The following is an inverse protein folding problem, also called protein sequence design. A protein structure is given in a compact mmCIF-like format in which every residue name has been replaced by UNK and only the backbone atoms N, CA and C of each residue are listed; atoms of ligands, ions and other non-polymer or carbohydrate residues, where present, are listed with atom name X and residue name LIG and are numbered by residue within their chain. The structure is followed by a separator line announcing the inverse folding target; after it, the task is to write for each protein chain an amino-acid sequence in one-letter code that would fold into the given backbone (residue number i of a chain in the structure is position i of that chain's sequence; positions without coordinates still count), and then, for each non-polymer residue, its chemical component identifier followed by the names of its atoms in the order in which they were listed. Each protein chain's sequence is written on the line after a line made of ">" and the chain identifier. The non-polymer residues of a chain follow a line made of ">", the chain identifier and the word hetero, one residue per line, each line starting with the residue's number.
data_IF_542577888245
#
_entry.id   IF_542577888245
#
_cell.length_a   1.000
_cell.length_b   1.000
_cell.length_c   1.000
_cell.angle_alpha   90.00
_cell.angle_beta   90.00
_cell.angle_gamma   90.00
#
_symmetry.space_group_name_H-M   'P 1'
#
loop_
_entity.id
_entity.type
_entity.pdbx_description
1 polymer ?
#
# COMPACT_ATOMS: atom_id res chain seq x y z
N UNK A 1 -1.20 16.39 19.01
CA UNK A 1 -1.17 15.79 17.44
C UNK A 1 -0.06 14.72 17.62
N UNK A 2 0.04 13.73 17.88
CA UNK A 2 0.71 12.43 17.75
C UNK A 2 1.67 12.55 16.64
N UNK A 3 3.28 12.35 16.98
CA UNK A 3 3.71 12.31 15.98
C UNK A 3 3.76 11.39 14.74
N UNK A 4 3.19 10.09 15.18
CA UNK A 4 2.29 9.19 13.91
C UNK A 4 1.40 9.67 12.80
N UNK A 5 0.48 10.87 13.53
CA UNK A 5 -0.47 11.58 12.48
C UNK A 5 -0.01 12.12 11.81
N UNK A 6 1.14 13.27 12.31
CA UNK A 6 1.90 14.30 11.43
C UNK A 6 2.57 13.36 10.53
N UNK A 7 2.91 12.06 10.56
CA UNK A 7 3.72 11.82 9.45
C UNK A 7 2.75 11.36 8.50
N UNK A 8 1.72 10.36 9.09
CA UNK A 8 0.85 9.88 8.31
C UNK A 8 -0.03 11.36 7.27
N UNK A 9 -0.44 11.88 7.75
CA UNK A 9 -1.31 13.15 7.39
C UNK A 9 -0.19 14.02 5.91
N UNK A 10 1.25 13.78 6.44
CA UNK A 10 2.26 14.44 5.68
C UNK A 10 2.18 13.44 4.36
N UNK A 11 2.61 11.85 4.53
CA UNK A 11 2.52 10.74 3.30
C UNK A 11 1.46 10.71 2.52
N UNK A 12 -0.08 10.83 3.17
CA UNK A 12 -0.64 11.40 2.15
C UNK A 12 -1.26 12.23 1.39
N UNK A 13 -0.55 13.57 1.80
CA UNK A 13 -0.29 14.55 0.69
C UNK A 13 0.21 14.15 -1.01
N UNK A 14 1.44 13.39 -0.38
CA UNK A 14 1.61 13.06 -1.60
C UNK A 14 0.86 11.69 -2.71
N UNK A 15 1.02 12.41 -3.75
CA UNK A 15 0.21 11.44 -4.77
C UNK A 15 0.76 10.62 -5.30
N UNK A 16 0.80 9.20 -5.13
CA UNK A 16 1.77 8.27 -5.28
C UNK A 16 0.63 7.08 -6.01
N UNK A 17 -0.81 7.51 -6.78
CA UNK A 17 -1.80 6.11 -7.43
C UNK A 17 -0.65 5.42 -8.61
N UNK A 18 -0.66 4.33 -8.57
CA UNK A 18 -0.09 3.38 -9.19
C UNK A 18 -0.55 3.52 -11.08
N UNK A 19 -0.26 3.25 -11.94
CA UNK A 19 -0.82 2.97 -13.52
C UNK A 19 -0.65 1.93 -14.19
N UNK A 20 -1.66 0.92 -14.12
CA UNK A 20 -1.49 -0.64 -14.95
C UNK A 20 -1.19 -0.46 -16.09
N UNK A 21 -1.68 0.49 -16.89
CA UNK A 21 -0.86 0.59 -18.59
C UNK A 21 0.10 1.33 -18.33
N UNK A 22 1.37 1.50 -17.43
CA UNK A 22 2.86 1.70 -17.66
C UNK A 22 4.01 0.25 -16.88
N UNK A 23 4.39 0.66 -18.50
CA UNK A 23 5.70 -0.41 -18.30
C UNK A 23 6.62 -0.30 -17.57
N UNK A 24 7.29 0.78 -17.11
CA UNK A 24 8.07 1.36 -16.29
C UNK A 24 7.44 1.23 -14.34
N UNK A 25 8.90 0.97 -14.08
CA UNK A 25 8.69 1.18 -12.31
C UNK A 25 9.61 1.61 -12.11
N UNK A 26 9.07 3.10 -11.13
CA UNK A 26 7.72 2.96 -10.57
C UNK A 26 7.10 3.29 -11.89
N UNK A 27 5.52 2.63 -11.72
CA UNK A 27 4.89 2.70 -12.88
C UNK A 27 4.44 4.48 -13.12
N UNK A 28 4.15 5.36 -11.76
CA UNK A 28 4.24 6.36 -11.83
C UNK A 28 5.23 7.36 -11.40
N UNK A 29 6.10 8.42 -12.08
CA UNK A 29 7.24 9.13 -11.58
C UNK A 29 6.74 9.58 -9.96
N UNK A 30 5.66 10.03 -9.83
CA UNK A 30 5.29 10.70 -8.80
C UNK A 30 5.63 10.03 -7.25
N UNK A 31 5.61 8.44 -7.65
CA UNK A 31 5.88 7.49 -6.70
C UNK A 31 7.40 8.32 -5.96
N UNK A 32 8.32 8.76 -7.01
CA UNK A 32 9.84 8.63 -6.54
C UNK A 32 9.51 10.27 -5.71
N UNK A 33 8.28 10.81 -5.43
CA UNK A 33 8.23 11.87 -4.65
C UNK A 33 8.25 11.89 -3.10
N UNK A 34 7.40 10.76 -2.64
CA UNK A 34 7.52 9.96 -1.56
C UNK A 34 8.98 9.37 -0.98
N UNK A 35 9.41 8.49 -2.22
CA UNK A 35 10.58 7.50 -1.74
C UNK A 35 11.79 8.69 -1.33
N UNK A 36 11.89 9.52 -2.20
CA UNK A 36 12.89 11.06 -1.91
C UNK A 36 12.78 11.29 -0.63
N UNK A 37 11.25 11.06 -0.22
CA UNK A 37 11.13 12.11 1.32
C UNK A 37 11.00 11.53 2.25
N UNK A 38 10.97 9.94 2.10
CA UNK A 38 11.77 8.89 3.30
C UNK A 38 12.77 8.71 2.90
N UNK A 39 13.64 8.81 1.84
CA UNK A 39 15.31 9.00 2.55
C UNK A 39 15.86 9.77 2.88
N UNK A 40 15.16 11.40 2.81
CA UNK A 40 15.60 12.47 3.71
C UNK A 40 15.07 12.25 5.19
N UNK A 41 13.90 11.60 5.26
CA UNK A 41 13.17 11.51 7.19
C UNK A 41 13.88 10.22 7.86
N UNK A 42 14.49 9.04 6.83
CA UNK A 42 15.13 7.96 7.69
C UNK A 42 16.76 8.44 8.30
N UNK A 43 17.19 9.45 7.19
CA UNK A 43 18.27 9.68 7.15
C UNK A 43 18.39 10.98 8.77
N UNK A 44 17.21 11.72 8.81
CA UNK A 44 17.20 12.70 9.52
C UNK A 44 16.39 12.33 11.21
N UNK A 45 15.96 11.07 11.25
CA UNK A 45 16.00 10.25 12.11
C UNK A 45 17.02 9.05 12.77
N UNK A 46 17.76 9.26 11.97
CA UNK A 46 19.15 8.55 12.13
C UNK A 46 19.18 7.34 12.01
N UNK A 47 18.34 6.58 10.65
CA UNK A 47 18.78 5.04 10.42
C UNK A 47 19.95 5.21 9.64
N UNK A 48 20.57 3.93 9.00
CA UNK A 48 21.48 3.86 8.72
C UNK A 48 21.67 3.23 6.98
N UNK A 49 22.59 2.93 6.53
CA UNK A 49 22.63 2.30 4.86
C UNK A 49 21.37 2.78 4.24
N UNK A 50 20.67 4.09 4.46
CA UNK A 50 19.86 4.23 3.86
C UNK A 50 20.24 4.92 2.18
N UNK A 51 19.25 4.40 1.49
CA UNK A 51 19.46 4.26 -0.06
C UNK A 51 17.92 4.17 -0.79
N UNK A 52 17.33 4.42 -1.96
CA UNK A 52 16.96 4.53 -2.94
C UNK A 52 17.59 3.82 -4.34
N UNK A 53 16.82 3.04 -4.82
CA UNK A 53 17.30 2.63 -6.38
C UNK A 53 16.86 3.09 -7.27
N UNK A 54 17.34 2.64 -8.39
CA UNK A 54 16.78 3.76 -9.76
C UNK A 54 15.12 3.42 -9.98
N UNK A 55 14.81 2.32 -9.45
CA UNK A 55 13.48 1.77 -9.36
C UNK A 55 12.38 2.61 -8.49
N UNK A 56 12.98 3.19 -7.72
CA UNK A 56 12.13 3.53 -6.49
C UNK A 56 12.14 3.23 -5.20
N UNK A 57 12.75 1.79 -4.91
CA UNK A 57 12.42 0.87 -3.74
C UNK A 57 14.01 1.71 -2.56
N UNK A 58 13.55 1.54 -1.62
CA UNK A 58 14.23 2.75 -0.85
C UNK A 58 14.61 1.28 0.38
N UNK A 59 15.56 1.36 0.94
CA UNK A 59 15.93 0.40 2.37
C UNK A 59 16.54 1.18 3.09
N UNK A 60 16.27 0.97 4.48
CA UNK A 60 17.20 1.31 5.57
C UNK A 60 17.77 0.74 6.76
N UNK A 61 18.43 0.88 7.46
CA UNK A 61 18.90 -0.17 8.58
C UNK A 61 18.73 0.56 9.73
N UNK A 62 18.09 0.37 10.80
CA UNK A 62 18.38 0.67 12.20
C UNK A 62 19.27 -0.25 12.69
N UNK A 63 20.92 -0.12 13.43
CA UNK A 63 21.53 -0.50 13.98
C UNK A 63 21.32 -1.60 15.00
N UNK A 64 21.25 -2.67 15.32
CA UNK A 64 21.56 -3.25 16.67
C UNK A 64 21.91 -2.42 18.29
N UNK A 65 21.32 -2.53 18.68
CA UNK A 65 21.88 -2.17 20.62
C UNK A 65 22.49 -2.90 21.25
N UNK A 66 22.46 -4.32 20.61
CA UNK A 66 22.87 -5.69 21.76
C UNK A 66 24.15 -5.86 20.95
N UNK A 67 25.17 -6.61 21.95
CA UNK A 67 26.29 -7.31 21.82
C UNK A 67 26.47 -8.19 21.80
N UNK A 68 25.22 -9.29 21.20
CA UNK A 68 24.93 -11.05 20.89
C UNK A 68 24.13 -11.03 19.52
N UNK A 69 24.53 -12.38 18.84
CA UNK A 69 23.95 -12.79 17.64
C UNK A 69 22.23 -12.58 17.85
N UNK A 70 21.68 -11.61 17.56
CA UNK A 70 20.17 -11.85 16.78
C UNK A 70 19.73 -11.64 15.34
N UNK A 71 18.95 -12.63 14.68
CA UNK A 71 18.77 -12.40 13.59
C UNK A 71 17.85 -11.12 12.94
N UNK A 72 18.21 -10.99 11.75
CA UNK A 72 17.95 -9.58 11.22
C UNK A 72 17.03 -9.64 10.87
N UNK A 73 15.91 -9.17 10.80
CA UNK A 73 14.65 -9.06 10.52
C UNK A 73 13.95 -7.36 9.98
N UNK A 74 12.68 -8.05 8.51
CA UNK A 74 12.50 -6.60 7.94
C UNK A 74 11.01 -6.66 8.61
N UNK A 75 10.72 -4.82 7.94
CA UNK A 75 9.34 -4.47 7.64
C UNK A 75 9.24 -3.65 6.69
N UNK A 76 7.79 -4.04 5.55
CA UNK A 76 7.92 -3.71 4.28
C UNK A 76 6.87 -2.80 4.49
N UNK A 77 6.40 -2.07 3.84
CA UNK A 77 5.02 -1.43 3.04
C UNK A 77 5.39 -0.50 1.86
N UNK A 78 4.49 -0.52 1.23
CA UNK A 78 4.26 0.22 -0.14
C UNK A 78 3.97 1.44 -0.60
N UNK A 79 4.51 2.23 -1.22
CA UNK A 79 4.26 3.79 -1.15
C UNK A 79 3.39 4.04 -2.41
N UNK A 80 2.80 3.54 -3.16
CA UNK A 80 2.00 3.78 -4.15
C UNK A 80 0.37 3.30 -3.69
N UNK A 81 -1.12 3.78 -4.20
CA UNK A 81 -2.04 4.04 -3.72
C UNK A 81 -2.71 3.01 -4.76
N UNK A 82 -4.04 2.34 -4.96
CA UNK A 82 -5.10 1.97 -5.87
C UNK A 82 -5.26 3.11 -6.60
N UNK A 83 -5.24 2.39 -7.91
CA UNK A 83 -5.50 2.94 -9.48
C UNK A 83 -7.11 3.39 -9.67
N UNK A 84 -8.02 2.64 -8.70
CA UNK A 84 -9.26 2.77 -8.34
C UNK A 84 -9.89 3.74 -8.03
N UNK A 85 -9.02 4.85 -7.27
CA UNK A 85 -9.63 5.82 -7.48
C UNK A 85 -8.61 7.27 -6.97
N UNK A 86 -8.73 8.17 -7.02
CA UNK A 86 -7.44 9.26 -7.08
C UNK A 86 -7.10 9.55 -5.71
N UNK A 87 -5.50 9.27 -5.61
CA UNK A 87 -5.13 9.49 -4.35
C UNK A 87 -4.23 10.72 -4.42
N UNK A 88 -4.61 12.15 -5.30
CA UNK A 88 -4.30 13.14 -5.96
C UNK A 88 -4.74 14.21 -4.61
N UNK A 89 -4.59 15.01 -4.10
CA UNK A 89 -4.93 16.48 -3.13
C UNK A 89 -5.89 16.03 -2.32
N UNK A 90 -5.44 14.65 -1.45
CA UNK A 90 -6.21 14.17 -0.60
C UNK A 90 -6.65 15.24 0.32
N UNK A 91 -7.77 15.19 1.04
CA UNK A 91 -7.97 16.33 1.99
C UNK A 91 -8.78 15.71 3.32
N UNK A 92 -7.74 14.92 4.17
CA UNK A 92 -8.14 14.00 5.46
C UNK A 92 -8.69 15.42 6.52
N UNK A 93 -9.64 14.62 7.44
CA UNK A 93 -9.95 15.27 8.27
C UNK A 93 -10.15 14.25 9.36
N UNK A 94 -9.95 15.20 10.56
CA UNK A 94 -9.64 13.96 11.73
C UNK A 94 -11.09 14.34 12.58
N UNK A 95 -11.96 13.08 12.79
CA UNK A 95 -12.72 12.99 13.67
C UNK A 95 -12.91 12.77 14.97
N UNK A 96 -12.68 13.42 16.33
CA UNK A 96 -12.12 12.97 17.15
C UNK A 96 -13.71 12.22 18.08
N UNK A 97 -13.09 11.50 19.22
CA UNK A 97 -14.44 10.52 19.68
C UNK A 97 -15.39 10.47 19.13
N UNK A 98 -15.29 9.76 17.91
CA UNK A 98 -16.13 9.23 17.01
C UNK A 98 -17.67 8.65 17.75
N UNK A 99 -18.68 9.03 17.49
CA UNK A 99 -20.17 8.86 18.15
C UNK A 99 -21.03 7.66 17.49
N UNK A 100 -20.14 6.87 16.78
CA UNK A 100 -20.97 5.83 15.87
C UNK A 100 -22.13 5.92 14.84
N UNK A 101 -22.12 7.12 14.34
CA UNK A 101 -22.91 7.76 13.63
C UNK A 101 -22.74 7.81 11.99
N UNK A 102 -23.67 8.23 11.32
CA UNK A 102 -22.87 8.49 9.77
C UNK A 102 -21.91 9.59 9.38
N UNK A 103 -20.80 8.98 8.71
CA UNK A 103 -20.15 10.25 8.79
C UNK A 103 -20.15 10.99 7.32
N UNK A 104 -20.83 11.84 7.40
CA UNK A 104 -20.98 12.28 6.23
C UNK A 104 -19.54 13.42 5.75
N UNK A 105 -19.12 12.51 4.64
CA UNK A 105 -17.94 13.45 3.69
C UNK A 105 -18.08 14.60 3.09
N UNK A 106 -18.94 14.45 1.80
CA UNK A 106 -19.49 15.39 1.49
C UNK A 106 -20.83 15.88 1.46
N UNK A 107 -21.71 16.87 2.18
CA UNK A 107 -23.24 17.43 2.31
C UNK A 107 -23.41 17.39 1.18
N UNK A 108 -22.51 18.55 0.37
CA UNK A 108 -23.12 19.30 -1.16
C UNK A 108 -23.35 18.26 -2.24
N UNK A 109 -22.71 16.72 -2.31
CA UNK A 109 -22.57 15.53 -2.86
C UNK A 109 -23.21 14.60 -2.84
N UNK A 110 -23.64 14.66 -1.77
CA UNK A 110 -24.49 13.70 -0.64
C UNK A 110 -23.41 12.17 -0.41
N UNK A 111 -22.19 12.39 -0.35
CA UNK A 111 -21.32 11.40 -0.02
C UNK A 111 -20.92 11.35 1.66
N UNK A 112 -22.02 10.34 1.93
CA UNK A 112 -21.71 9.31 3.13
C UNK A 112 -21.19 8.14 3.42
N UNK A 113 -20.41 8.49 4.44
CA UNK A 113 -19.85 6.71 4.93
C UNK A 113 -21.20 6.28 6.08
N UNK A 114 -22.12 5.08 5.74
CA UNK A 114 -23.92 5.24 6.58
C UNK A 114 -22.77 3.55 7.14
N UNK A 115 -23.11 3.66 8.35
CA UNK A 115 -23.16 2.53 9.84
C UNK A 115 -24.10 1.50 9.08
N UNK A 116 -25.30 1.42 8.07
CA UNK A 116 -25.44 0.10 7.74
C UNK A 116 -24.90 -0.32 6.52
N UNK A 117 -23.89 0.50 6.05
CA UNK A 117 -23.14 0.41 5.02
C UNK A 117 -21.93 -0.38 5.31
N UNK A 118 -21.30 0.42 6.51
CA UNK A 118 -20.01 -0.11 7.12
C UNK A 118 -20.12 -0.52 8.52
N UNK A 119 -20.72 -1.23 9.21
CA UNK A 119 -21.79 -1.96 10.38
C UNK A 119 -20.48 -1.37 11.19
N UNK A 120 -19.42 -1.62 10.67
CA UNK A 120 -17.65 -2.19 11.36
C UNK A 120 -17.31 -1.07 12.23
N UNK A 121 -17.95 0.38 11.71
CA UNK A 121 -17.50 1.91 11.93
C UNK A 121 -18.18 1.86 13.33
N UNK A 122 -18.96 1.19 13.75
CA UNK A 122 -19.54 1.16 15.38
C UNK A 122 -18.76 0.56 16.14
N UNK A 123 -17.40 -0.12 15.84
CA UNK A 123 -15.79 -0.77 16.62
C UNK A 123 -15.53 0.32 16.99
N UNK A 124 -15.18 1.48 16.27
CA UNK A 124 -14.57 2.41 17.06
C UNK A 124 -15.15 3.48 17.56
N UNK A 125 -16.36 3.48 18.16
CA UNK A 125 -16.83 4.18 19.48
C UNK A 125 -15.69 4.83 20.29
N UNK A 126 -15.64 6.39 20.27
CA UNK A 126 -14.82 6.69 20.89
C UNK A 126 -13.52 7.03 20.52
N UNK A 127 -12.95 6.36 19.56
CA UNK A 127 -11.57 6.46 18.93
C UNK A 127 -11.73 7.94 17.48
N UNK A 128 -10.48 8.17 17.58
CA UNK A 128 -10.22 9.13 16.34
C UNK A 128 -10.16 8.35 14.70
N UNK A 129 -10.71 8.67 14.29
CA UNK A 129 -10.90 8.95 12.72
C UNK A 129 -10.05 9.55 11.86
N UNK A 130 -9.45 8.86 10.82
CA UNK A 130 -8.79 9.89 9.83
C UNK A 130 -9.69 9.30 8.57
N UNK A 131 -10.72 10.21 8.09
CA UNK A 131 -11.52 10.33 7.10
C UNK A 131 -11.15 11.34 5.55
N UNK A 132 -11.79 10.80 4.58
CA UNK A 132 -11.51 11.53 3.52
C UNK A 132 -12.73 12.93 3.24
N UNK A 133 -12.68 13.53 2.05
CA UNK A 133 -14.03 14.77 1.92
C UNK A 133 -14.64 13.87 1.04
N UNK A 134 -14.32 12.74 0.53
CA UNK A 134 -15.24 11.61 -0.25
C UNK A 134 -14.99 11.74 -1.85
N UNK A 135 -14.21 12.46 -2.34
CA UNK A 135 -13.70 12.37 -3.27
C UNK A 135 -12.22 12.13 -3.95
N UNK A 136 -11.77 11.14 -2.97
CA UNK A 136 -10.53 10.45 -3.18
C UNK A 136 -10.20 9.49 -2.21
N UNK A 137 -9.46 8.31 -2.86
CA UNK A 137 -8.76 7.73 -1.24
C UNK A 137 -8.02 8.31 -0.62
N UNK A 138 -8.12 7.65 0.78
CA UNK A 138 -7.21 8.29 1.82
C UNK A 138 -5.86 7.82 1.34
N UNK A 139 -5.56 6.86 1.17
CA UNK A 139 -4.23 6.12 1.31
C UNK A 139 -3.55 5.48 2.62
N UNK A 140 -4.69 5.28 3.34
CA UNK A 140 -4.42 4.54 4.75
C UNK A 140 -3.28 3.00 4.42
N UNK A 141 -4.04 2.23 2.97
CA UNK A 141 -3.15 1.48 2.27
C UNK A 141 -2.58 1.99 1.69
N UNK A 142 -0.72 1.91 1.42
CA UNK A 142 -0.19 1.69 2.49
C UNK A 142 0.50 2.85 3.32
N UNK A 143 0.23 3.67 3.60
CA UNK A 143 1.07 5.28 4.18
C UNK A 143 0.63 5.08 5.60
N UNK A 144 -0.49 4.49 6.76
CA UNK A 144 -0.34 3.84 7.73
C UNK A 144 0.74 3.18 8.16
N UNK A 145 0.94 2.16 7.37
CA UNK A 145 1.97 0.65 7.40
C UNK A 145 4.03 1.45 7.46
N UNK A 146 3.70 2.35 6.20
CA UNK A 146 4.77 3.26 6.60
C UNK A 146 4.76 4.60 7.77
N UNK A 147 3.85 5.16 8.25
CA UNK A 147 4.19 5.94 9.08
C UNK A 147 4.64 5.17 10.66
N UNK A 148 4.05 4.09 10.64
CA UNK A 148 3.58 3.06 12.17
C UNK A 148 5.43 2.27 12.18
N UNK A 149 5.54 2.04 10.85
CA UNK A 149 7.67 1.83 10.40
C UNK A 149 8.49 2.54 11.01
N UNK A 150 7.82 3.70 10.33
CA UNK A 150 9.22 4.82 10.89
C UNK A 150 9.09 5.55 11.74
N UNK A 151 7.58 5.53 12.27
CA UNK A 151 7.54 5.99 14.17
C UNK A 151 8.08 4.84 14.96
N UNK A 152 8.04 3.39 14.63
CA UNK A 152 8.99 2.84 15.68
C UNK A 152 10.15 2.58 15.65
N UNK A 153 11.03 3.15 14.48
CA UNK A 153 12.12 2.77 13.96
C UNK A 153 12.71 4.46 14.78
N UNK A 154 12.02 5.16 14.78
CA UNK A 154 12.50 6.51 15.33
C UNK A 154 12.27 6.28 17.00
N UNK A 155 11.31 5.47 17.41
CA UNK A 155 11.30 5.42 18.88
C UNK A 155 12.45 4.59 19.76
N UNK A 156 12.77 3.15 18.91
CA UNK A 156 13.77 2.41 18.82
C UNK A 156 15.20 3.16 19.24
N UNK A 157 15.44 4.10 18.43
CA UNK A 157 16.64 4.89 18.16
C UNK A 157 16.44 5.68 19.39
N UNK A 158 15.56 6.10 19.64
CA UNK A 158 15.18 7.41 21.11
C UNK A 158 15.67 6.51 22.59
N UNK A 159 15.40 5.04 22.38
CA UNK A 159 14.92 4.62 23.55
C UNK A 159 16.12 3.11 23.57
N UNK A 160 17.39 3.32 23.67
CA UNK A 160 18.09 2.47 23.85
C UNK A 160 18.07 2.07 24.74
N UNK A 161 17.61 2.10 25.93
CA UNK A 161 16.97 0.56 26.90
C UNK A 161 16.60 -0.35 26.47
N UNK A 162 15.84 -0.07 25.09
CA UNK A 162 14.91 -1.57 24.62
C UNK A 162 15.93 -2.04 23.63
N UNK A 163 15.82 -3.16 23.95
CA UNK A 163 17.05 -4.10 23.15
C UNK A 163 16.24 -4.64 21.78
N UNK A 164 17.54 -4.57 20.54
CA UNK A 164 17.12 -4.76 19.65
C UNK A 164 17.92 -5.23 18.93
N UNK A 165 18.22 -6.09 17.98
CA UNK A 165 19.01 -6.66 16.48
C UNK A 165 18.90 -5.80 15.59
N UNK A 166 19.79 -6.17 14.89
CA UNK A 166 19.66 -5.07 13.12
C UNK A 166 18.39 -5.43 12.39
N UNK A 167 17.62 -3.81 12.42
CA UNK A 167 16.03 -4.37 11.54
C UNK A 167 16.51 -3.77 10.70
N UNK A 168 15.90 -4.49 9.50
CA UNK A 168 15.95 -3.44 7.92
C UNK A 168 14.15 -3.33 7.89
N UNK A 169 14.14 -1.58 7.32
CA UNK A 169 13.24 -1.65 6.53
C UNK A 169 13.13 -1.35 4.99
N UNK A 170 12.08 -1.46 4.52
CA UNK A 170 11.90 -1.15 2.59
C UNK A 170 10.80 -0.78 2.27
N UNK A 171 10.49 -0.01 1.62
CA UNK A 171 9.38 1.29 0.71
C UNK A 171 9.55 0.82 -0.59
N UNK A 172 8.36 -0.22 -0.87
CA UNK A 172 8.43 -0.80 -2.42
C UNK A 172 7.08 0.19 -3.83
N UNK A 173 7.65 0.18 -4.66
CA UNK A 173 6.71 1.20 -5.54
C UNK A 173 5.57 -0.17 -5.94
N UNK A 174 4.77 0.36 -6.46
CA UNK A 174 3.97 -0.70 -7.50
C UNK A 174 3.17 -1.81 -7.34
N UNK A 175 2.65 -2.05 -5.49
CA UNK A 175 1.93 -3.37 -4.98
C UNK A 175 0.82 -3.33 -5.66
N UNK A 176 -0.29 -1.90 -5.98
CA UNK A 176 -1.23 -2.00 -6.05
C UNK A 176 -1.45 -2.47 -7.62
N UNK A 177 -0.46 -2.59 -8.51
CA UNK A 177 -0.37 -3.25 -9.74
C UNK A 177 -0.02 -4.68 -9.77
N UNK A 178 0.35 -5.39 -8.91
CA UNK A 178 1.41 -6.59 -9.01
C UNK A 178 2.69 -6.34 -8.83
N UNK A 179 3.32 -5.41 -8.99
CA UNK A 179 4.39 -5.30 -9.54
C UNK A 179 5.72 -5.11 -8.21
N UNK A 180 5.31 -4.63 -6.94
CA UNK A 180 6.34 -4.48 -5.66
C UNK A 180 7.06 -5.38 -5.64
N UNK A 181 7.09 -6.74 -5.59
CA UNK A 181 8.12 -7.44 -5.33
C UNK A 181 9.12 -8.14 -6.51
N UNK A 182 8.62 -7.61 -7.60
CA UNK A 182 8.91 -8.11 -8.90
C UNK A 182 10.75 -7.50 -8.94
N UNK A 183 11.47 -6.64 -8.25
CA UNK A 183 12.55 -5.73 -8.67
C UNK A 183 12.88 -5.40 -7.29
N UNK A 184 12.62 -6.38 -5.78
CA UNK A 184 13.07 -6.21 -4.78
C UNK A 184 14.24 -7.18 -4.41
N UNK A 185 15.18 -6.32 -4.13
CA UNK A 185 16.39 -7.17 -3.83
C UNK A 185 16.56 -7.71 -2.73
N UNK A 186 16.26 -8.68 -2.42
CA UNK A 186 15.85 -9.70 -0.77
C UNK A 186 17.81 -9.86 -0.48
N UNK A 187 18.82 -10.21 -1.54
CA UNK A 187 20.34 -10.61 -0.99
C UNK A 187 20.40 -9.22 0.02
N UNK A 188 20.25 -8.07 -0.80
CA UNK A 188 20.29 -6.71 0.09
C UNK A 188 19.50 -6.35 0.67
N UNK A 189 18.17 -6.46 0.82
CA UNK A 189 17.70 -6.71 2.27
C UNK A 189 17.55 -6.88 3.46
N UNK A 190 18.45 -8.15 3.05
CA UNK A 190 19.19 -9.38 4.44
C UNK A 190 18.88 -9.57 5.19
N UNK A 191 17.24 -9.61 5.34
CA UNK A 191 17.15 -10.44 6.66
C UNK A 191 16.64 -11.89 6.54
N UNK A 192 16.54 -12.52 7.70
CA UNK A 192 16.10 -13.65 7.52
C UNK A 192 14.72 -13.91 7.43
N UNK A 193 13.70 -12.84 7.67
CA UNK A 193 12.53 -13.03 7.55
C UNK A 193 11.36 -11.65 7.40
N UNK A 194 10.86 -11.23 7.08
CA UNK A 194 10.26 -9.71 7.07
C UNK A 194 8.32 -9.98 7.78
N UNK A 195 8.13 -8.68 8.10
CA UNK A 195 6.61 -8.57 7.65
C UNK A 195 6.35 -7.53 6.82
N UNK A 196 5.23 -7.66 6.21
CA UNK A 196 4.60 -6.34 5.68
C UNK A 196 3.87 -5.40 6.61
N UNK A 197 3.43 -4.30 6.79
CA UNK A 197 2.77 -3.45 7.18
C UNK A 197 1.29 -3.17 6.71
N UNK A 198 1.18 -4.06 6.06
CA UNK A 198 -0.12 -3.88 4.70
C UNK A 198 -1.26 -4.73 5.43
N UNK A 199 -1.62 -4.72 6.53
CA UNK A 199 -2.88 -4.83 7.32
C UNK A 199 -4.13 -4.37 7.48
N UNK A 200 -5.08 -4.77 7.36
CA UNK A 200 -6.45 -3.82 8.16
C UNK A 200 -6.47 -4.14 9.20
N UNK A 201 -7.10 -4.94 9.87
CA UNK A 201 -7.90 -4.60 11.49
C UNK A 201 -7.07 -4.85 12.42
N UNK A 202 -7.15 -3.94 13.36
CA UNK A 202 -6.00 -4.45 14.78
C UNK A 202 -6.07 -6.04 15.15
N UNK A 203 -4.93 -6.56 15.40
CA UNK A 203 -4.81 -7.77 15.64
C UNK A 203 -4.62 -8.65 14.67
N UNK A 204 -5.00 -8.31 13.17
CA UNK A 204 -4.95 -9.36 12.33
C UNK A 204 -3.39 -10.11 12.05
N UNK A 205 -3.30 -10.89 11.59
CA UNK A 205 -1.91 -11.77 11.09
C UNK A 205 -2.49 -12.33 10.09
N UNK A 206 -2.02 -12.46 8.75
CA UNK A 206 -2.01 -13.20 7.90
C UNK A 206 -0.36 -13.86 7.42
N UNK A 207 -0.66 -14.83 6.78
CA UNK A 207 0.46 -16.30 6.41
C UNK A 207 0.13 -17.08 5.55
N UNK A 208 -1.31 -16.68 4.87
CA UNK A 208 -1.63 -17.81 3.94
C UNK A 208 -2.74 -17.22 2.65
N UNK A 209 -2.04 -17.40 1.59
CA UNK A 209 -2.78 -16.73 0.45
C UNK A 209 -3.00 -17.24 -0.54
N UNK A 210 -3.84 -17.33 -1.52
CA UNK A 210 -4.15 -18.05 -2.73
C UNK A 210 -3.03 -18.46 -3.60
N UNK A 211 -3.33 -19.74 -4.46
CA UNK A 211 -2.22 -20.17 -5.40
C UNK A 211 -3.38 -19.64 -6.44
N UNK A 212 -2.52 -18.68 -6.99
CA UNK A 212 -3.06 -17.76 -8.24
C UNK A 212 -2.76 -18.01 -9.81
N UNK A 213 -3.39 -18.67 -11.28
CA UNK A 213 -3.01 -18.94 -12.67
C UNK A 213 -4.10 -18.04 -12.69
N UNK A 214 -3.41 -17.63 -14.46
CA UNK A 214 -4.72 -17.41 -15.24
C UNK A 214 -4.88 -17.63 -16.77
N UNK A 215 -6.31 -17.98 -17.52
CA UNK A 215 -5.68 -18.44 -18.62
C UNK A 215 -6.36 -17.66 -19.78
N UNK A 216 -5.59 -17.46 -20.75
CA UNK A 216 -6.04 -16.37 -21.58
C UNK A 216 -6.39 -17.68 -23.09
N UNK A 217 -7.77 -17.95 -23.18
CA UNK A 217 -8.45 -18.78 -24.20
C UNK A 217 -8.83 -17.64 -25.57
N UNK A 218 -7.57 -17.83 -26.71
CA UNK A 218 -8.13 -17.47 -28.02
C UNK A 218 -8.92 -18.50 -28.73
N UNK A 219 -9.84 -18.07 -29.36
CA UNK A 219 -10.78 -18.48 -29.84
C UNK A 219 -10.90 -17.83 -31.40
N UNK A 220 -10.61 -18.86 -32.19
CA UNK A 220 -10.10 -18.61 -34.10
C UNK A 220 -11.42 -18.93 -34.72
N UNK A 221 -12.48 -18.36 -34.99
CA UNK A 221 -13.72 -18.96 -35.80
C UNK A 221 -13.47 -18.64 -37.43
N UNK A 222 -14.76 -18.75 -38.02
CA UNK A 222 -14.63 -19.00 -39.86
C UNK A 222 -15.80 -17.67 -39.51
N UNK A 223 -15.54 -16.66 -40.50
CA UNK A 223 -16.90 -15.68 -40.25
C UNK A 223 -17.34 -15.58 -41.84
N UNK A 224 -18.33 -16.01 -42.12
CA UNK A 224 -18.83 -15.66 -43.83
C UNK A 224 -19.95 -15.21 -43.80
N UNK A 225 -20.97 -14.24 -45.14
CA UNK A 225 -22.17 -14.04 -44.85
C UNK A 225 -22.86 -14.69 -44.76
N UNK A 226 -23.98 -14.30 -43.51
CA UNK A 226 -25.01 -15.07 -42.53
C UNK A 226 -26.09 -15.79 -43.77
N UNK A 227 -26.66 -15.30 -44.71
CA UNK A 227 -27.12 -16.02 -45.58
C UNK A 227 -26.75 -17.38 -46.06
N UNK A 228 -25.20 -17.38 -46.14
CA UNK A 228 -24.67 -19.00 -46.68
C UNK A 228 -23.90 -19.53 -45.63
N UNK A 229 -24.07 -19.17 -44.32
CA UNK A 229 -23.41 -19.55 -43.03
C UNK A 229 -23.27 -21.35 -42.66
N UNK A 230 -24.16 -21.58 -43.34
CA UNK A 230 -24.83 -23.46 -43.26
C UNK A 230 -23.45 -24.28 -43.92
N UNK A 231 -22.60 -25.27 -42.92
CA UNK A 231 -21.65 -25.93 -42.79
C UNK A 231 -20.29 -24.85 -43.52
N UNK A 232 -19.99 -23.52 -43.22
CA UNK A 232 -19.16 -22.82 -43.36
C UNK A 232 -18.84 -21.96 -42.16
N UNK A 233 -19.78 -21.42 -41.51
CA UNK A 233 -19.04 -20.66 -40.36
C UNK A 233 -18.90 -21.83 -38.79
N UNK A 234 -18.01 -20.62 -38.79
CA UNK A 234 -17.42 -21.72 -36.99
C UNK A 234 -17.49 -20.29 -36.45
N UNK A 235 -18.79 -20.14 -35.22
CA UNK A 235 -19.21 -19.17 -34.57
C UNK A 235 -17.81 -19.08 -33.60
N UNK A 236 -17.13 -18.37 -33.46
CA UNK A 236 -16.02 -18.12 -32.15
C UNK A 236 -16.51 -18.05 -30.42
N UNK A 237 -17.59 -17.09 -30.33
CA UNK A 237 -18.51 -16.87 -29.62
C UNK A 237 -19.09 -18.17 -29.33
N UNK A 238 -19.71 -18.96 -30.22
CA UNK A 238 -20.46 -20.21 -29.37
C UNK A 238 -19.64 -21.01 -29.36
N UNK A 239 -18.40 -21.30 -29.77
CA UNK A 239 -17.79 -22.19 -29.55
C UNK A 239 -16.37 -21.52 -28.08
N UNK A 240 -16.72 -20.32 -27.63
CA UNK A 240 -16.81 -19.62 -26.10
C UNK A 240 -17.46 -20.38 -24.83
N UNK A 241 -18.41 -20.65 -25.46
CA UNK A 241 -20.25 -20.70 -24.78
C UNK A 241 -20.25 -22.29 -24.57
N UNK A 242 -20.12 -22.85 -25.22
CA UNK A 242 -20.14 -24.43 -25.44
C UNK A 242 -19.20 -25.31 -24.87
#
# INVERSE_FOLDING_TARGET
>A
MDQIVNRFLKYVSFDTQSDEASSSTPSTLKQFKLAEYLVEELNQIGMQEVEMDSMGYVYATLPTNVDYDVPTIGFIAHMDTSPDASGAEVRPRIIENYDGTDIVLDAAAGIVSTVEKFPELRHHVGEELIVTDGHTLLGADDKAGIAEIVTAMAYLLAHPEVKHGRVRVAFNPDEEIGRGAHHFDVKRFGCEWAYTMDGGEMGELEFENFNAASARIEITGVSVHPGFAKDKMVNAARLATE
#
